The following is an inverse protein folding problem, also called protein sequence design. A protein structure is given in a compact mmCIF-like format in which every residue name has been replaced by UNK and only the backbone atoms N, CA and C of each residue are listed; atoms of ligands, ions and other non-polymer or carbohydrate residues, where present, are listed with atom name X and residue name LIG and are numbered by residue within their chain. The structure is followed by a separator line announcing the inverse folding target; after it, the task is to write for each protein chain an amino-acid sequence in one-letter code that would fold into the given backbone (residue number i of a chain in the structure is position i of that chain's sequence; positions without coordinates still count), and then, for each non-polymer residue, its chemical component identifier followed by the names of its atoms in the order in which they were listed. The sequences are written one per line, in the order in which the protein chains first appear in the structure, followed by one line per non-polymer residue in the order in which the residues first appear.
data_IF_218579108788
#
_entry.id   IF_218579108788
#
_cell.length_a   1.000
_cell.length_b   1.000
_cell.length_c   1.000
_cell.angle_alpha   90.00
_cell.angle_beta   90.00
_cell.angle_gamma   90.00
#
_symmetry.space_group_name_H-M   'P 1'
#
loop_
_entity.id
_entity.type
_entity.pdbx_description
1 polymer ?
#
# COMPACT_ATOMS: atom_id res chain seq x y z
N UNK A 1 -59.10 -31.06 18.96
CA UNK A 1 -57.46 -31.12 19.12
C UNK A 1 -56.71 -31.67 17.86
N UNK A 2 -55.96 -30.70 17.39
CA UNK A 2 -54.88 -31.07 16.08
C UNK A 2 -54.09 -30.05 16.44
N UNK A 3 -52.61 -30.83 15.93
CA UNK A 3 -51.49 -30.09 16.42
C UNK A 3 -51.01 -28.72 15.74
N UNK A 4 -50.56 -27.66 16.26
CA UNK A 4 -49.86 -27.01 15.67
C UNK A 4 -48.51 -27.20 14.61
N UNK A 5 -48.66 -26.20 13.50
CA UNK A 5 -47.43 -26.19 12.85
C UNK A 5 -47.29 -24.71 12.34
N UNK A 6 -45.94 -23.99 13.22
CA UNK A 6 -45.59 -22.44 12.97
C UNK A 6 -44.49 -22.78 11.89
N UNK A 7 -45.02 -21.67 10.59
CA UNK A 7 -43.92 -21.80 9.37
C UNK A 7 -42.76 -20.52 9.97
N UNK A 8 -41.70 -21.36 9.83
CA UNK A 8 -40.57 -20.32 10.36
C UNK A 8 -39.94 -19.22 9.77
N UNK A 9 -39.99 -18.16 10.14
CA UNK A 9 -39.50 -16.63 9.84
C UNK A 9 -38.79 -16.33 8.66
N UNK A 10 -38.51 -16.83 7.65
CA UNK A 10 -37.17 -16.53 6.82
C UNK A 10 -36.72 -15.02 6.85
N UNK A 11 -36.24 -14.92 7.68
CA UNK A 11 -35.22 -13.49 8.16
C UNK A 11 -34.42 -13.49 6.33
N UNK A 12 -34.26 -12.47 5.89
CA UNK A 12 -33.90 -12.28 4.80
C UNK A 12 -32.63 -11.46 5.52
N UNK A 13 -31.57 -12.53 5.94
CA UNK A 13 -30.24 -12.22 5.51
C UNK A 13 -29.34 -12.04 4.75
N UNK A 14 -29.02 -10.53 4.42
CA UNK A 14 -28.29 -10.07 4.04
C UNK A 14 -26.73 -10.57 4.02
N UNK A 15 -26.22 -10.93 2.68
CA UNK A 15 -24.98 -11.63 3.41
C UNK A 15 -24.24 -10.29 4.10
N UNK A 16 -23.98 -10.89 5.17
CA UNK A 16 -23.21 -10.19 6.00
C UNK A 16 -22.10 -11.24 6.16
N UNK A 17 -21.42 -10.94 5.07
CA UNK A 17 -20.12 -11.59 5.22
C UNK A 17 -19.05 -10.65 6.33
N UNK A 18 -19.12 -10.64 6.88
CA UNK A 18 -17.90 -10.47 8.23
C UNK A 18 -16.92 -11.37 8.10
N UNK A 19 -16.13 -11.19 7.35
CA UNK A 19 -14.67 -11.98 7.20
C UNK A 19 -14.06 -12.00 8.72
N UNK A 20 -14.21 -13.01 9.15
CA UNK A 20 -13.53 -13.25 10.41
C UNK A 20 -12.17 -13.99 10.06
N UNK A 21 -11.14 -12.94 10.27
CA UNK A 21 -9.71 -13.83 10.27
C UNK A 21 -9.47 -12.68 11.37
N UNK A 22 -9.27 -13.29 12.66
CA UNK A 22 -8.32 -12.17 13.56
C UNK A 22 -7.13 -12.98 13.92
N UNK A 23 -6.16 -12.15 14.28
CA UNK A 23 -4.85 -12.15 14.44
C UNK A 23 -3.99 -11.81 13.01
N UNK A 24 -3.42 -11.02 12.61
CA UNK A 24 -3.01 -9.87 13.50
C UNK A 24 -2.88 -8.36 13.50
N UNK A 25 -4.10 -7.81 12.98
CA UNK A 25 -4.88 -6.04 13.31
C UNK A 25 -4.75 -5.70 11.91
N UNK A 26 -4.76 -6.19 10.61
CA UNK A 26 -4.78 -5.70 8.89
C UNK A 26 -5.83 -6.58 8.28
N UNK A 27 -6.14 -6.00 7.01
CA UNK A 27 -6.93 -6.94 5.75
C UNK A 27 -5.24 -7.89 5.32
N UNK A 28 -5.09 -8.73 5.62
CA UNK A 28 -4.36 -9.93 5.20
C UNK A 28 -4.74 -10.30 4.19
N UNK A 29 -4.81 -10.45 3.13
CA UNK A 29 -5.01 -11.49 1.83
C UNK A 29 -3.67 -11.18 0.99
N UNK A 30 -3.18 -12.48 0.44
CA UNK A 30 -2.36 -12.86 -0.86
C UNK A 30 -2.47 -11.39 -2.06
N UNK A 31 -3.58 -11.58 -2.47
CA UNK A 31 -3.60 -10.76 -3.43
C UNK A 31 -4.96 -9.83 -2.57
N UNK A 32 -4.45 -8.37 -2.79
CA UNK A 32 -5.58 -7.45 -2.42
C UNK A 32 -5.64 -6.56 -3.71
N UNK A 33 -7.35 -6.66 -4.15
CA UNK A 33 -7.75 -5.93 -5.06
C UNK A 33 -8.30 -4.88 -4.89
N UNK A 34 -8.92 -3.48 -4.37
CA UNK A 34 -9.65 -2.62 -4.53
C UNK A 34 -10.03 -2.34 -5.39
N UNK A 35 -11.47 -2.32 -5.91
CA UNK A 35 -12.40 -1.63 -6.86
C UNK A 35 -13.41 -0.81 -6.37
N UNK A 36 -13.09 0.53 -6.15
CA UNK A 36 -14.08 1.73 -6.08
C UNK A 36 -14.82 2.59 -7.37
N UNK A 37 -15.69 2.40 -7.95
CA UNK A 37 -16.19 2.78 -9.20
C UNK A 37 -17.38 4.12 -8.66
N UNK A 38 -17.57 4.54 -7.54
CA UNK A 38 -17.61 5.62 -7.08
C UNK A 38 -17.59 7.45 -7.84
N UNK A 39 -17.88 7.03 -8.89
CA UNK A 39 -17.69 8.68 -8.66
C UNK A 39 -17.70 10.37 -8.65
N UNK A 40 -16.49 10.67 -7.64
CA UNK A 40 -16.90 11.65 -6.34
C UNK A 40 -16.93 12.16 -5.38
N UNK A 41 -17.11 9.87 -5.04
CA UNK A 41 -17.02 9.76 -2.94
C UNK A 41 -15.31 9.73 -2.93
N UNK A 42 -15.10 9.48 -2.61
CA UNK A 42 -13.60 9.25 -1.93
C UNK A 42 -13.78 8.05 -0.76
N UNK A 43 -12.87 7.42 -1.11
CA UNK A 43 -12.05 5.93 -0.01
C UNK A 43 -11.28 6.72 1.04
N UNK A 44 -11.23 6.62 2.32
CA UNK A 44 -10.36 6.85 3.34
C UNK A 44 -9.97 5.14 4.07
N UNK A 45 -8.68 4.84 4.13
CA UNK A 45 -8.24 3.81 4.51
C UNK A 45 -7.52 4.26 6.01
N UNK A 46 -8.13 4.17 7.09
CA UNK A 46 -7.38 4.62 7.99
C UNK A 46 -6.85 3.46 9.00
N UNK A 47 -7.01 2.30 8.41
CA UNK A 47 -6.20 1.01 9.15
C UNK A 47 -5.05 0.36 8.21
N UNK A 48 -4.42 -0.55 9.06
CA UNK A 48 -3.51 -1.03 8.28
C UNK A 48 -3.64 -2.62 7.71
N UNK A 49 -3.09 -2.15 6.27
CA UNK A 49 -3.45 -2.93 5.38
C UNK A 49 -2.18 -3.90 4.88
N UNK A 50 -2.10 -4.48 4.56
CA UNK A 50 -1.15 -5.76 4.34
C UNK A 50 -0.97 -7.00 3.38
N UNK A 51 -0.43 -6.89 2.30
CA UNK A 51 -0.47 -8.08 1.33
C UNK A 51 0.71 -8.82 1.33
N UNK A 52 0.37 -10.14 1.63
CA UNK A 52 1.39 -11.02 1.48
C UNK A 52 2.43 -11.60 0.40
N UNK A 53 1.64 -10.72 -0.98
CA UNK A 53 2.39 -10.49 -2.89
C UNK A 53 1.81 -9.24 -3.34
N UNK A 54 1.03 -9.05 -4.25
CA UNK A 54 0.99 -7.75 -4.96
C UNK A 54 -0.47 -7.00 -4.33
N UNK A 55 0.14 -6.15 -4.18
CA UNK A 55 -1.39 -5.02 -3.96
C UNK A 55 -2.29 -3.89 -4.67
N UNK A 56 -3.22 -4.20 -5.14
CA UNK A 56 -3.62 -3.18 -6.50
C UNK A 56 -4.82 -2.60 -6.04
N UNK A 57 -4.76 -0.91 -5.92
CA UNK A 57 -5.95 -0.71 -5.52
C UNK A 57 -6.22 0.39 -6.23
N UNK A 58 -7.62 0.47 -7.31
CA UNK A 58 -8.06 1.29 -8.21
C UNK A 58 -9.35 1.66 -7.51
N UNK A 59 -9.30 3.17 -7.73
CA UNK A 59 -10.47 4.31 -7.46
C UNK A 59 -10.36 5.56 -8.61
N UNK A 60 -12.00 5.41 -9.14
CA UNK A 60 -12.11 6.18 -10.03
C UNK A 60 -12.43 7.73 -9.38
N UNK A 61 -12.14 7.92 -7.89
CA UNK A 61 -12.67 8.88 -7.23
C UNK A 61 -10.99 9.60 -6.41
N UNK A 62 -11.59 10.25 -5.58
CA UNK A 62 -10.19 10.34 -4.05
C UNK A 62 -10.03 9.26 -3.70
N UNK A 63 -8.70 8.80 -3.58
CA UNK A 63 -8.12 8.15 -2.02
C UNK A 63 -7.29 8.56 -1.34
N UNK A 64 -7.67 8.10 0.14
CA UNK A 64 -7.06 8.75 1.37
C UNK A 64 -6.19 7.90 1.82
N UNK A 65 -4.85 8.26 2.16
CA UNK A 65 -4.32 6.48 2.88
C UNK A 65 -4.10 7.56 4.23
N UNK A 66 -4.11 7.26 5.13
CA UNK A 66 -4.00 7.54 7.37
C UNK A 66 -3.69 6.74 7.71
N UNK A 67 -3.53 5.67 7.41
CA UNK A 67 -3.17 4.30 8.12
C UNK A 67 -2.22 3.35 7.60
N UNK A 68 -1.59 2.25 7.64
CA UNK A 68 -0.28 2.04 6.74
C UNK A 68 -0.60 1.04 6.04
N UNK A 69 -0.07 0.69 4.81
CA UNK A 69 -0.31 0.04 3.67
C UNK A 69 1.26 -0.57 3.52
N UNK A 70 1.26 -1.85 3.36
CA UNK A 70 2.21 -2.66 3.21
C UNK A 70 1.72 -3.90 2.52
N UNK A 71 2.95 -4.20 1.43
CA UNK A 71 3.16 -5.47 0.44
C UNK A 71 4.49 -6.25 0.65
N UNK A 72 4.69 -7.46 0.18
CA UNK A 72 5.94 -8.19 0.38
C UNK A 72 6.27 -8.13 -1.53
N UNK A 73 5.21 -7.90 -1.95
CA UNK A 73 5.83 -7.58 -3.75
C UNK A 73 5.36 -6.00 -4.01
N UNK A 74 4.78 -5.83 -5.45
CA UNK A 74 4.77 -4.80 -5.42
C UNK A 74 3.37 -4.09 -5.05
N UNK A 75 3.21 -2.54 -5.14
CA UNK A 75 2.29 -1.81 -4.99
C UNK A 75 1.97 -0.79 -6.13
N UNK A 76 0.67 -1.43 -6.12
CA UNK A 76 -0.11 -0.56 -7.85
C UNK A 76 -1.06 0.27 -7.02
N UNK A 77 -0.99 1.73 -7.02
CA UNK A 77 -2.21 2.22 -7.11
C UNK A 77 -2.60 3.18 -7.92
N UNK A 78 -3.67 3.57 -7.96
CA UNK A 78 -4.75 3.90 -9.17
C UNK A 78 -5.80 4.92 -9.28
N UNK A 79 -5.38 6.36 -8.90
CA UNK A 79 -6.51 6.90 -8.63
C UNK A 79 -7.15 7.76 -10.05
N UNK A 80 -8.38 7.77 -10.53
CA UNK A 80 -8.58 9.07 -11.49
C UNK A 80 -9.24 9.87 -10.95
N UNK A 81 -9.44 10.56 -9.57
CA UNK A 81 -9.13 11.37 -8.89
C UNK A 81 -7.99 11.88 -8.12
N UNK A 82 -8.34 12.46 -6.71
CA UNK A 82 -6.60 12.91 -6.21
C UNK A 82 -6.47 11.80 -4.84
N UNK A 83 -4.84 11.51 -4.75
CA UNK A 83 -4.42 10.17 -3.87
C UNK A 83 -3.38 11.38 -3.03
N UNK A 84 -3.96 10.65 -1.61
CA UNK A 84 -3.58 11.56 -0.44
C UNK A 84 -2.74 10.19 0.18
N UNK A 85 -1.43 10.68 0.81
CA UNK A 85 -1.10 9.74 2.05
C UNK A 85 -0.10 10.57 2.99
N UNK A 86 -0.54 10.20 3.94
CA UNK A 86 -0.63 11.13 5.03
C UNK A 86 0.02 9.61 6.30
N UNK A 87 -0.28 8.32 5.70
CA UNK A 87 -0.03 7.45 6.82
C UNK A 87 1.71 6.94 6.17
N UNK A 88 1.82 5.43 5.94
CA UNK A 88 2.82 4.64 5.70
C UNK A 88 2.47 3.46 4.18
N UNK A 89 3.58 3.97 3.33
CA UNK A 89 3.53 2.86 2.56
C UNK A 89 4.45 2.13 2.04
N UNK A 90 4.71 0.62 2.09
CA UNK A 90 5.70 0.28 2.29
C UNK A 90 5.94 -1.18 1.50
N UNK A 91 6.56 -0.99 0.70
CA UNK A 91 6.43 -2.59 -0.25
C UNK A 91 8.21 -3.54 -0.28
N UNK A 92 8.49 -4.42 -0.51
CA UNK A 92 9.38 -5.07 -0.49
C UNK A 92 10.40 -4.81 -2.00
N UNK A 93 8.87 -4.48 -3.07
CA UNK A 93 9.62 -4.65 -4.57
C UNK A 93 8.91 -3.28 -5.05
N UNK A 94 8.60 -2.86 -5.94
CA UNK A 94 8.20 -1.45 -6.67
C UNK A 94 6.96 -1.08 -5.83
N UNK A 95 6.81 0.27 -5.85
CA UNK A 95 5.93 1.28 -5.44
C UNK A 95 5.52 1.94 -7.00
N UNK A 96 4.37 1.91 -7.30
CA UNK A 96 3.62 2.78 -8.93
C UNK A 96 2.20 2.99 -7.79
N UNK A 97 2.53 4.67 -8.29
CA UNK A 97 1.27 5.53 -7.67
C UNK A 97 0.72 6.49 -8.96
N UNK A 98 -0.67 6.60 -9.64
CA UNK A 98 -0.64 6.82 -10.34
C UNK A 98 -2.02 8.19 -9.96
N UNK A 99 -2.46 8.98 -9.95
CA UNK A 99 -3.38 10.02 -9.65
C UNK A 99 -3.80 11.14 -10.36
N UNK A 100 -4.03 12.25 -10.17
CA UNK A 100 -4.80 13.41 -11.04
C UNK A 100 -3.30 14.34 -10.25
N UNK A 101 -4.00 14.15 -8.68
CA UNK A 101 -3.32 15.13 -7.60
C UNK A 101 -2.74 13.83 -6.77
N UNK A 102 -1.25 13.93 -6.59
CA UNK A 102 -0.64 13.21 -5.51
C UNK A 102 -0.19 13.93 -4.00
N UNK A 103 -0.50 13.83 -3.17
CA UNK A 103 -0.30 14.64 -1.70
C UNK A 103 -0.09 13.96 -1.21
N UNK A 104 0.79 14.36 -0.13
CA UNK A 104 1.27 13.56 0.90
C UNK A 104 2.33 14.12 2.23
N UNK A 105 2.04 14.06 3.41
CA UNK A 105 3.32 13.93 4.35
C UNK A 105 3.63 12.16 4.57
N UNK A 106 3.56 11.42 4.55
CA UNK A 106 3.64 10.30 5.07
C UNK A 106 4.59 9.29 4.24
N UNK A 107 5.10 8.41 4.61
CA UNK A 107 6.67 7.56 4.37
C UNK A 107 6.00 6.66 3.05
N UNK A 108 6.90 6.59 1.97
CA UNK A 108 7.11 5.71 1.22
C UNK A 108 8.37 5.04 1.01
N UNK A 109 8.30 3.62 0.99
CA UNK A 109 9.27 3.08 1.02
C UNK A 109 9.33 1.72 -0.23
N UNK A 110 10.05 1.53 -0.52
CA UNK A 110 10.27 0.64 -1.93
C UNK A 110 11.25 -0.29 -2.14
N UNK A 111 11.41 -1.11 -1.51
CA UNK A 111 12.31 -2.56 -1.57
C UNK A 111 12.63 -2.98 0.52
N UNK A 112 13.65 -3.84 0.21
CA UNK A 112 13.91 -4.19 1.33
C UNK A 112 14.86 -3.50 2.05
N UNK A 113 14.21 -3.16 3.06
CA UNK A 113 15.21 -2.31 4.11
C UNK A 113 16.36 -3.94 4.57
N UNK A 114 17.08 -4.26 3.60
CA UNK A 114 17.91 -5.26 4.49
C UNK A 114 18.43 -4.57 5.99
N UNK A 115 18.40 -5.83 6.92
CA UNK A 115 19.35 -5.50 8.00
C UNK A 115 20.61 -6.11 7.05
N UNK A 116 21.32 -5.50 6.74
CA UNK A 116 23.05 -5.75 6.69
C UNK A 116 23.23 -5.73 7.78
N UNK A 117 23.32 -7.17 8.45
CA UNK A 117 24.21 -7.32 9.31
C UNK A 117 25.13 -7.60 9.08
N UNK A 118 26.22 -6.67 8.80
CA UNK A 118 27.53 -7.11 8.28
C UNK A 118 27.87 -7.77 9.46
N UNK A 119 28.20 -8.80 9.97
CA UNK A 119 29.24 -9.47 10.78
C UNK A 119 30.83 -9.21 9.95
N UNK A 120 31.42 -8.45 10.50
CA UNK A 120 32.53 -8.55 10.23
C UNK A 120 33.27 -9.97 10.57
N UNK A 121 33.46 -10.56 9.19
CA UNK A 121 34.69 -11.74 9.32
C UNK A 121 35.78 -11.09 8.46
N UNK A 122 36.74 -11.34 9.88
CA UNK A 122 38.31 -11.43 9.33
C UNK A 122 38.75 -12.52 8.87
N UNK A 123 39.97 -12.37 8.44
CA UNK A 123 40.50 -12.84 7.21
C UNK A 123 40.50 -14.25 6.64
N UNK A 124 39.77 -15.06 6.04
CA UNK A 124 40.65 -16.25 4.97
C UNK A 124 39.76 -17.11 3.89
N UNK A 125 40.11 -17.15 2.65
CA UNK A 125 39.45 -17.48 1.67
C UNK A 125 38.25 -16.76 0.66
N UNK A 126 38.59 -16.64 -0.39
CA UNK A 126 37.35 -16.03 -1.26
C UNK A 126 37.17 -17.52 -1.79
N UNK A 127 35.52 -18.11 -1.30
CA UNK A 127 34.55 -19.21 -2.01
C UNK A 127 33.34 -17.90 -1.97
N UNK A 128 33.01 -17.52 -3.19
CA UNK A 128 32.01 -17.00 -2.97
C UNK A 128 30.83 -17.50 -3.05
N UNK A 129 30.33 -16.77 -1.23
CA UNK A 129 29.21 -16.66 -1.01
C UNK A 129 28.07 -16.23 -1.74
N UNK A 130 26.80 -16.85 -1.98
CA UNK A 130 25.58 -16.26 -2.52
C UNK A 130 25.54 -15.04 -2.42
N UNK A 131 25.92 -14.12 -2.48
CA UNK A 131 25.54 -12.63 -2.15
C UNK A 131 23.91 -12.57 -3.13
N UNK A 132 22.91 -12.35 -1.69
CA UNK A 132 21.88 -12.41 -2.34
C UNK A 132 21.41 -11.24 -3.07
N UNK A 133 21.34 -11.48 -4.35
CA UNK A 133 21.05 -9.88 -4.84
C UNK A 133 20.24 -9.03 -4.73
N UNK A 134 20.28 -7.63 -4.21
CA UNK A 134 19.57 -6.74 -3.74
C UNK A 134 18.40 -6.83 -4.55
N UNK A 135 17.28 -6.43 -4.09
CA UNK A 135 16.07 -6.48 -4.77
C UNK A 135 16.04 -5.11 -5.08
N UNK A 136 16.06 -5.04 -6.05
CA UNK A 136 16.18 -3.49 -6.36
C UNK A 136 14.76 -2.76 -6.39
N UNK A 137 14.49 -2.17 -6.09
CA UNK A 137 12.84 -1.58 -6.19
C UNK A 137 12.97 0.16 -6.72
N UNK A 138 11.81 0.57 -7.24
CA UNK A 138 11.83 1.94 -7.66
C UNK A 138 10.54 2.20 -6.72
N UNK A 139 10.80 3.49 -6.46
CA UNK A 139 9.37 4.42 -6.14
C UNK A 139 8.80 5.31 -7.43
N UNK A 140 8.00 4.75 -7.95
CA UNK A 140 7.45 6.07 -9.20
C UNK A 140 6.23 6.33 -8.51
N UNK A 141 5.78 7.91 -8.49
CA UNK A 141 4.70 8.97 -8.26
C UNK A 141 4.45 9.39 -9.27
N UNK A 142 3.33 8.98 -10.35
CA UNK A 142 3.09 10.17 -11.84
C UNK A 142 1.54 10.92 -11.04
N UNK A 143 1.89 12.13 -11.16
CA UNK A 143 0.56 12.63 -11.15
C UNK A 143 -0.07 13.35 -12.76
N UNK A 144 -1.12 13.54 -13.04
CA UNK A 144 -1.77 13.59 -14.41
C UNK A 144 -1.52 15.56 -14.21
N UNK A 145 -1.40 16.17 -12.90
CA UNK A 145 -1.04 17.65 -12.69
C UNK A 145 -0.07 17.77 -12.03
N UNK A 146 -0.50 17.67 -11.00
CA UNK A 146 0.37 18.22 -9.35
C UNK A 146 1.19 17.25 -8.70
N UNK A 147 2.50 16.85 -8.11
CA UNK A 147 2.99 16.28 -7.12
C UNK A 147 3.31 17.37 -5.88
N UNK A 148 2.98 16.88 -4.55
CA UNK A 148 3.27 18.12 -3.76
C UNK A 148 3.32 16.85 -2.12
N UNK A 149 4.49 16.62 -2.06
CA UNK A 149 4.84 15.79 -1.05
C UNK A 149 6.13 16.52 0.00
N UNK A 150 5.76 16.21 1.39
CA UNK A 150 6.75 16.79 2.29
C UNK A 150 7.45 15.57 3.10
N UNK A 151 6.92 14.75 2.85
CA UNK A 151 7.42 13.35 3.47
C UNK A 151 8.43 12.82 3.35
N UNK A 152 8.83 11.22 3.74
CA UNK A 152 10.19 10.77 3.28
C UNK A 152 9.80 9.56 2.12
N UNK A 153 10.47 9.84 1.25
CA UNK A 153 10.53 9.17 0.19
C UNK A 153 12.13 8.13 -0.37
N UNK A 154 12.26 6.88 0.01
CA UNK A 154 12.42 5.83 0.08
C UNK A 154 12.54 5.04 -1.17
N UNK A 155 13.57 4.18 -1.62
CA UNK A 155 13.84 3.02 -2.67
C UNK A 155 15.15 2.46 -2.75
N UNK A 156 15.29 1.49 -3.13
CA UNK A 156 16.43 0.79 -2.91
C UNK A 156 17.33 0.99 -4.27
N UNK A 157 16.39 1.21 -5.33
CA UNK A 157 16.71 1.30 -7.05
C UNK A 157 16.77 3.00 -6.94
N UNK A 158 15.43 3.66 -7.71
CA UNK A 158 15.44 4.81 -7.48
C UNK A 158 13.94 5.37 -7.19
N UNK A 159 13.51 6.74 -6.83
CA UNK A 159 12.41 7.43 -6.55
C UNK A 159 12.52 8.45 -7.40
N UNK A 160 11.11 8.02 -8.46
CA UNK A 160 10.67 8.94 -9.33
C UNK A 160 9.40 9.79 -9.30
N UNK A 161 9.28 11.13 -9.71
CA UNK A 161 8.47 12.24 -9.56
C UNK A 161 8.07 12.97 -10.74
N UNK A 162 6.81 12.25 -11.17
CA UNK A 162 6.57 13.10 -12.49
C UNK A 162 4.72 13.51 -12.27
N UNK A 163 5.01 14.98 -12.98
CA UNK A 163 3.36 15.72 -12.85
C UNK A 163 4.06 16.80 -13.92
N UNK A 164 3.10 17.76 -14.12
CA UNK A 164 3.21 18.62 -14.44
C UNK A 164 3.47 19.88 -13.43
N UNK A 165 3.16 20.08 -12.30
CA UNK A 165 3.93 20.44 -10.96
C UNK A 165 4.56 19.38 -10.05
N UNK A 166 5.73 19.31 -9.34
CA UNK A 166 6.30 18.59 -8.84
C UNK A 166 7.19 19.66 -7.51
N UNK A 167 6.58 19.38 -6.06
CA UNK A 167 6.74 20.45 -5.32
C UNK A 167 7.58 18.59 -4.19
N UNK A 168 8.67 18.66 -4.24
CA UNK A 168 8.75 18.03 -2.83
C UNK A 168 9.73 18.93 -1.60
N UNK A 169 9.39 18.64 -0.60
CA UNK A 169 9.93 19.18 0.57
C UNK A 169 10.65 18.10 1.64
N UNK A 170 11.39 17.79 1.98
CA UNK A 170 12.06 17.18 2.85
C UNK A 170 12.66 17.31 3.89
N UNK A 171 12.73 18.92 4.02
CA UNK A 171 12.68 19.62 5.27
C UNK A 171 11.31 19.95 6.59
N UNK A 172 10.77 17.67 7.11
CA UNK A 172 10.69 17.78 7.98
C UNK A 172 10.90 18.39 9.34
N UNK A 173 11.46 19.39 9.95
CA UNK A 173 12.27 19.99 10.93
C UNK A 173 11.49 19.49 12.01
N UNK A 174 11.21 18.57 12.54
CA UNK A 174 10.37 18.52 14.18
C UNK A 174 11.11 19.40 14.91
#
# INVERSE_FOLDING_TARGET
QTLQATPIQSDAAKPTVALDVGALGGMYAGKIKLIGTEKGLGVTLDGDIAASQTLILTHDGRITLNGSLSAQEDIAITAQGDFANDGQISSQQTIRIAARHITGSGFFSAGEEGEEDHESHDHGDEEESGGSTPILADLTLTAAETVDLTGVLSASRNVILSGKTVTYDADNTF
#
